data_IF_101833025774
#
_entry.id   IF_101833025774
#
_cell.length_a   1.000
_cell.length_b   1.000
_cell.length_c   1.000
_cell.angle_alpha   90.00
_cell.angle_beta   90.00
_cell.angle_gamma   90.00
#
_symmetry.space_group_name_H-M   'P 1'
#
loop_
_entity.id
_entity.type
_entity.pdbx_description
1 polymer ?
#
# COMPACT_ATOMS: atom_id res chain seq x y z
N UNK A 1 18.13 -11.66 -2.86
CA UNK A 1 17.62 -10.20 -1.97
C UNK A 1 16.49 -11.03 -0.93
N UNK A 2 17.19 -10.59 0.40
CA UNK A 2 17.09 -10.78 1.46
C UNK A 2 15.81 -11.09 1.73
N UNK A 3 15.32 -12.10 2.75
CA UNK A 3 14.02 -11.92 3.70
C UNK A 3 14.13 -10.61 4.72
N UNK A 4 14.58 -9.94 4.93
CA UNK A 4 14.21 -8.62 5.62
C UNK A 4 14.04 -8.02 4.97
N UNK A 5 14.92 -7.22 3.81
CA UNK A 5 14.53 -6.25 3.04
C UNK A 5 13.30 -6.28 2.51
N UNK A 6 12.97 -7.63 2.23
CA UNK A 6 11.46 -8.01 1.33
C UNK A 6 10.37 -7.41 2.58
N UNK A 7 10.63 -7.76 3.76
CA UNK A 7 9.17 -7.43 4.93
C UNK A 7 9.73 -5.82 5.37
N UNK A 8 11.11 -5.06 5.20
CA UNK A 8 10.82 -3.76 5.29
C UNK A 8 10.36 -3.04 4.02
N UNK A 9 10.23 -3.28 3.07
CA UNK A 9 9.53 -2.70 2.22
C UNK A 9 8.47 -2.99 1.90
N UNK A 10 8.04 -4.17 2.33
CA UNK A 10 6.48 -4.85 2.32
C UNK A 10 5.47 -3.40 3.78
N UNK A 11 6.41 -3.54 4.49
CA UNK A 11 5.88 -2.71 5.81
C UNK A 11 5.82 -1.42 5.67
N UNK A 12 6.92 -0.60 4.92
CA UNK A 12 6.70 0.47 4.09
C UNK A 12 5.67 0.93 3.68
N UNK A 13 5.37 0.10 2.26
CA UNK A 13 4.39 0.05 1.74
C UNK A 13 2.64 -0.15 2.00
N UNK A 14 2.45 -1.23 3.27
CA UNK A 14 1.41 -1.53 3.63
C UNK A 14 1.16 0.29 4.73
N UNK A 15 2.46 1.15 5.29
CA UNK A 15 1.81 2.03 5.77
C UNK A 15 1.42 2.65 4.86
N UNK A 16 1.79 3.14 3.64
CA UNK A 16 1.69 4.01 2.75
C UNK A 16 0.16 3.83 2.49
N UNK A 17 -0.12 2.67 2.14
CA UNK A 17 -1.45 2.22 2.28
C UNK A 17 -2.46 2.99 2.70
N UNK A 18 -2.22 2.16 4.27
CA UNK A 18 -2.97 3.08 5.12
C UNK A 18 -3.60 4.43 5.61
N UNK A 19 -2.26 5.38 5.19
CA UNK A 19 -2.41 6.53 5.05
C UNK A 19 -3.15 7.20 4.00
N UNK A 20 -2.64 6.47 2.54
CA UNK A 20 -3.43 6.67 1.65
C UNK A 20 -5.02 6.47 1.75
N UNK A 21 -5.71 5.76 1.86
CA UNK A 21 -6.72 5.32 2.81
C UNK A 21 -7.54 6.35 3.74
N UNK A 22 -7.14 6.62 4.44
CA UNK A 22 -7.23 7.13 5.67
C UNK A 22 -7.15 8.93 4.61
N UNK A 23 -6.94 9.09 4.51
CA UNK A 23 -6.57 10.17 3.70
C UNK A 23 -7.72 10.43 2.52
N UNK A 24 -7.95 9.40 1.73
CA UNK A 24 -9.24 9.44 0.46
C UNK A 24 -10.43 9.85 1.31
N UNK A 25 -10.70 8.86 2.61
CA UNK A 25 -12.03 9.02 3.83
C UNK A 25 -12.04 10.16 4.34
N UNK A 26 -11.18 11.05 4.60
CA UNK A 26 -11.36 12.51 4.76
C UNK A 26 -11.54 13.09 4.15
N UNK A 27 -10.94 13.55 2.63
CA UNK A 27 -11.76 14.27 1.78
C UNK A 27 -13.21 13.46 1.34
N UNK A 28 -13.76 12.29 1.69
CA UNK A 28 -15.25 11.89 1.07
C UNK A 28 -15.64 12.43 1.58
N UNK A 29 -15.45 12.82 3.44
CA UNK A 29 -16.15 13.30 4.28
C UNK A 29 -16.31 15.10 4.43
N UNK A 30 -15.27 15.59 3.46
CA UNK A 30 -15.37 17.17 3.46
C UNK A 30 -14.85 17.68 4.01
N UNK A 31 -14.10 16.98 4.95
CA UNK A 31 -12.87 17.41 6.44
C UNK A 31 -11.59 18.25 5.34
N UNK A 32 -11.25 17.40 4.29
CA UNK A 32 -10.24 18.02 3.71
C UNK A 32 -10.76 18.49 1.97
N UNK A 33 -9.72 19.47 1.43
CA UNK A 33 -10.15 19.19 -0.01
C UNK A 33 -8.99 19.34 -0.78
N UNK A 34 -8.72 18.32 -1.90
CA UNK A 34 -7.44 17.64 -2.31
C UNK A 34 -7.91 18.17 -3.34
N UNK A 35 -7.44 18.37 -4.23
CA UNK A 35 -8.04 18.70 -5.95
C UNK A 35 -6.94 17.87 -6.94
N UNK A 36 -5.85 16.89 -6.03
CA UNK A 36 -5.59 15.83 -6.43
C UNK A 36 -6.10 14.37 -6.11
N UNK A 37 -7.45 14.58 -5.87
CA UNK A 37 -7.69 13.24 -4.47
C UNK A 37 -7.45 12.48 -6.21
N UNK A 38 -7.70 12.17 -7.50
CA UNK A 38 -7.91 11.30 -8.42
C UNK A 38 -6.35 10.38 -8.40
N UNK A 39 -5.12 11.48 -8.53
CA UNK A 39 -4.22 10.85 -7.96
C UNK A 39 -3.97 10.20 -7.08
N UNK A 40 -4.36 10.74 -5.76
CA UNK A 40 -4.43 10.16 -5.03
C UNK A 40 -4.86 8.09 -4.77
N UNK A 41 -6.27 8.33 -5.00
CA UNK A 41 -6.72 7.44 -5.00
C UNK A 41 -5.98 6.54 -6.20
N UNK A 42 -5.62 6.75 -7.21
CA UNK A 42 -4.57 5.78 -7.94
C UNK A 42 -3.21 5.55 -7.45
N UNK A 43 -2.82 6.08 -6.61
CA UNK A 43 -1.43 5.90 -5.87
C UNK A 43 -2.04 5.06 -4.53
N UNK A 44 -2.75 5.44 -4.22
CA UNK A 44 -3.33 4.24 -3.22
C UNK A 44 -3.49 2.72 -3.14
N UNK A 45 -3.82 2.77 -4.83
CA UNK A 45 -4.44 1.30 -5.69
C UNK A 45 -2.96 0.92 -5.67
N UNK A 46 -2.17 1.83 -6.43
CA UNK A 46 -1.20 0.53 -6.66
C UNK A 46 -0.04 0.61 -5.46
N UNK A 47 -0.04 1.15 -4.57
CA UNK A 47 0.47 0.46 -3.08
C UNK A 47 -0.34 -0.35 -2.35
N UNK A 48 -1.20 -0.81 -2.43
CA UNK A 48 -2.00 -1.72 -2.24
C UNK A 48 -1.84 -3.21 -2.92
N UNK A 49 -1.92 -2.64 -3.96
CA UNK A 49 -1.65 -4.10 -5.09
C UNK A 49 0.07 -4.45 -4.82
N UNK A 50 0.89 -3.26 -4.81
CA UNK A 50 2.18 -3.70 -4.54
C UNK A 50 2.64 -4.67 -3.78
N UNK A 51 1.73 -4.51 -2.50
CA UNK A 51 1.84 -4.68 -0.97
C UNK A 51 1.31 -6.58 -0.98
N UNK A 52 0.11 -6.52 -2.08
CA UNK A 52 -0.11 -7.60 -1.84
C UNK A 52 0.65 -8.52 -2.74
N UNK A 53 1.40 -8.13 -3.84
CA UNK A 53 2.13 -8.78 -4.22
C UNK A 53 3.29 -9.04 -3.67
N UNK A 54 3.68 -8.63 -3.04
CA UNK A 54 5.03 -8.71 -2.06
C UNK A 54 4.72 -9.85 -1.14
N UNK A 55 3.54 -9.37 -0.61
CA UNK A 55 3.27 -10.75 0.34
C UNK A 55 2.36 -11.65 -0.30
N UNK A 56 2.62 -12.00 -1.78
CA UNK A 56 2.19 -13.56 -2.23
C UNK A 56 3.51 -14.10 -2.40
N UNK A 57 4.58 -12.93 -2.74
CA UNK A 57 5.85 -13.38 -3.37
C UNK A 57 6.40 -14.09 -1.74
N UNK A 58 6.21 -13.76 -0.84
CA UNK A 58 7.12 -13.97 0.92
C UNK A 58 6.31 -15.40 0.82
N UNK A 59 4.52 -15.65 0.65
CA UNK A 59 4.10 -16.94 0.75
C UNK A 59 4.71 -18.06 -0.15
N UNK A 60 5.03 -17.57 -1.38
CA UNK A 60 4.85 -18.59 -1.95
C UNK A 60 6.17 -19.08 -2.42
N UNK A 61 7.43 -18.10 -1.66
CA UNK A 61 8.84 -18.87 -1.29
C UNK A 61 8.64 -19.63 -0.37
N UNK A 62 8.03 -19.34 0.53
CA UNK A 62 7.93 -20.15 1.72
C UNK A 62 7.55 -21.32 1.72
N UNK A 63 6.38 -21.74 0.93
CA UNK A 63 5.49 -22.35 0.34
C UNK A 63 6.24 -23.70 -0.60
N UNK A 64 6.76 -23.41 -1.63
CA UNK A 64 7.77 -24.06 -2.63
C UNK A 64 8.64 -24.68 -2.28
N UNK A 65 9.44 -24.27 -0.88
CA UNK A 65 10.25 -25.05 -0.08
C UNK A 65 10.32 -26.19 0.44
#
# INVERSE_FOLDING_TARGET
MSKKYLYAITILQLFVSVVGVVLIIMNLLGIRNTDNLFMFVFLTILAITQSIDNIAKIRDKSHNQ
#
